data_IF_350368828097
#
_entry.id   IF_350368828097
#
_cell.length_a   1.000
_cell.length_b   1.000
_cell.length_c   1.000
_cell.angle_alpha   90.00
_cell.angle_beta   90.00
_cell.angle_gamma   90.00
#
_symmetry.space_group_name_H-M   'P 1'
#
loop_
_entity.id
_entity.type
_entity.pdbx_description
1 polymer ?
#
# COMPACT_ATOMS: atom_id res chain seq x y z
N UNK A 1 70.83 -88.88 35.85
CA UNK A 1 69.23 -89.04 36.02
C UNK A 1 68.52 -87.74 36.26
N UNK A 2 69.44 -86.62 35.04
CA UNK A 2 69.28 -85.33 35.17
C UNK A 2 68.13 -84.31 33.65
N UNK A 3 68.48 -85.89 32.92
CA UNK A 3 68.34 -85.56 31.51
C UNK A 3 66.59 -85.35 31.05
N UNK A 4 65.97 -86.50 31.84
CA UNK A 4 64.63 -86.58 31.07
C UNK A 4 63.73 -85.79 32.08
N UNK A 5 64.08 -85.27 33.28
CA UNK A 5 63.31 -84.59 33.91
C UNK A 5 63.19 -82.90 33.36
N UNK A 6 64.05 -82.09 32.93
CA UNK A 6 64.57 -81.61 31.96
C UNK A 6 63.73 -81.39 30.78
N UNK A 7 63.91 -82.40 30.08
CA UNK A 7 62.98 -82.79 28.80
C UNK A 7 61.71 -82.69 29.39
N UNK A 8 60.45 -83.11 29.58
CA UNK A 8 59.40 -83.18 30.39
C UNK A 8 58.66 -81.70 30.64
N UNK A 9 59.93 -81.44 32.12
CA UNK A 9 59.99 -79.85 31.79
C UNK A 9 59.40 -79.01 30.60
N UNK A 10 60.37 -78.62 29.87
CA UNK A 10 60.02 -78.13 28.40
C UNK A 10 59.42 -78.58 27.66
N UNK A 11 58.96 -79.53 27.56
CA UNK A 11 57.86 -80.30 26.45
C UNK A 11 56.18 -79.65 27.08
N UNK A 12 56.34 -79.65 28.81
CA UNK A 12 54.86 -78.58 29.39
C UNK A 12 55.01 -77.70 29.43
N UNK A 13 56.24 -77.35 29.56
CA UNK A 13 56.05 -75.12 28.94
C UNK A 13 55.61 -75.08 27.82
N UNK A 14 56.39 -75.69 27.19
CA UNK A 14 56.00 -75.87 25.14
C UNK A 14 54.46 -76.04 25.05
N UNK A 15 53.65 -77.07 25.51
CA UNK A 15 52.88 -77.02 25.43
C UNK A 15 51.42 -75.79 26.43
N UNK A 16 52.04 -75.19 27.11
CA UNK A 16 51.05 -74.30 27.35
C UNK A 16 51.61 -72.53 27.11
N UNK A 17 52.88 -72.67 26.40
CA UNK A 17 52.68 -71.51 25.78
C UNK A 17 51.62 -71.36 24.18
N UNK A 18 51.57 -72.34 23.38
CA UNK A 18 50.88 -73.10 22.44
C UNK A 18 49.37 -72.98 23.13
N UNK A 19 49.11 -73.39 24.04
CA UNK A 19 47.91 -73.01 24.30
C UNK A 19 47.08 -71.66 24.65
N UNK A 20 47.96 -70.99 25.36
CA UNK A 20 47.77 -69.20 25.54
C UNK A 20 47.91 -68.64 23.90
N UNK A 21 48.96 -68.76 23.38
CA UNK A 21 49.12 -68.35 21.93
C UNK A 21 47.96 -68.75 20.72
N UNK A 22 47.29 -69.83 21.27
CA UNK A 22 46.13 -70.29 20.34
C UNK A 22 44.54 -69.39 20.91
N UNK A 23 44.76 -69.17 22.37
CA UNK A 23 43.88 -68.57 22.92
C UNK A 23 44.11 -67.29 22.68
N UNK A 24 45.41 -66.84 22.62
CA UNK A 24 45.80 -65.27 22.48
C UNK A 24 45.17 -65.17 20.96
N UNK A 25 45.33 -65.94 19.70
CA UNK A 25 45.20 -65.92 18.17
C UNK A 25 43.51 -65.92 18.32
N UNK A 26 42.91 -66.71 18.87
CA UNK A 26 41.36 -66.87 18.53
C UNK A 26 41.04 -65.18 19.10
N UNK A 27 41.52 -64.99 20.33
CA UNK A 27 40.75 -63.52 21.09
C UNK A 27 40.84 -62.35 20.15
N UNK A 28 42.08 -62.35 19.43
CA UNK A 28 42.48 -61.77 18.64
C UNK A 28 41.80 -61.19 17.10
N UNK A 29 41.81 -62.36 17.17
CA UNK A 29 40.83 -62.56 15.74
C UNK A 29 39.20 -62.66 15.68
N UNK A 30 38.87 -62.92 16.92
CA UNK A 30 37.09 -62.71 17.40
C UNK A 30 36.98 -61.38 17.41
N UNK A 31 37.94 -60.49 18.28
CA UNK A 31 37.83 -59.25 18.51
C UNK A 31 37.29 -58.52 17.20
N UNK A 32 36.37 -57.70 17.01
CA UNK A 32 35.70 -56.88 15.83
C UNK A 32 36.88 -56.28 15.24
N UNK A 33 37.60 -56.10 14.02
CA UNK A 33 38.71 -55.20 13.63
C UNK A 33 38.71 -54.04 14.19
N UNK A 34 39.15 -53.40 15.12
CA UNK A 34 39.40 -52.61 15.42
C UNK A 34 39.42 -51.26 14.34
N UNK A 35 39.90 -51.28 13.35
CA UNK A 35 39.67 -50.72 11.86
C UNK A 35 38.21 -50.16 11.72
N UNK A 36 37.28 -51.70 11.18
CA UNK A 36 35.57 -51.03 11.73
C UNK A 36 34.92 -50.31 12.23
N UNK A 37 35.26 -50.51 14.29
CA UNK A 37 34.97 -49.59 15.28
C UNK A 37 35.49 -48.18 15.18
N UNK A 38 37.05 -48.01 14.07
CA UNK A 38 37.58 -46.57 14.10
C UNK A 38 36.30 -46.01 12.67
N UNK A 39 36.11 -46.90 11.70
CA UNK A 39 35.54 -46.20 10.88
C UNK A 39 34.35 -45.72 11.09
N UNK A 40 33.11 -46.49 12.28
CA UNK A 40 31.93 -46.41 12.15
C UNK A 40 31.86 -45.36 13.43
N UNK A 41 33.01 -44.73 13.68
CA UNK A 41 33.06 -43.69 14.56
C UNK A 41 33.25 -42.49 14.05
N UNK A 42 34.23 -42.70 12.93
CA UNK A 42 33.82 -41.50 12.47
C UNK A 42 32.87 -40.78 11.13
N UNK A 43 32.11 -41.80 10.97
CA UNK A 43 30.90 -41.95 10.49
C UNK A 43 29.88 -41.06 11.32
N UNK A 44 29.66 -41.79 12.63
CA UNK A 44 29.08 -41.06 13.39
C UNK A 44 29.36 -39.29 13.91
N UNK A 45 30.79 -38.82 13.78
CA UNK A 45 31.27 -38.19 13.74
C UNK A 45 30.90 -37.11 12.90
N UNK A 46 30.53 -37.16 11.85
CA UNK A 46 30.83 -36.69 10.23
C UNK A 46 28.92 -36.58 10.19
N UNK A 47 28.03 -37.87 10.85
CA UNK A 47 26.82 -38.14 10.86
C UNK A 47 26.04 -36.49 11.51
N UNK A 48 26.49 -36.81 12.94
CA UNK A 48 26.52 -35.88 14.00
C UNK A 48 26.67 -34.07 13.65
N UNK A 49 27.93 -34.00 12.93
CA UNK A 49 28.51 -32.67 12.53
C UNK A 49 27.34 -32.13 11.40
N UNK A 50 27.05 -33.08 10.22
CA UNK A 50 25.81 -32.56 9.36
C UNK A 50 25.04 -32.81 10.43
N UNK A 51 24.01 -33.23 10.95
CA UNK A 51 22.73 -33.29 11.60
C UNK A 51 22.84 -31.45 12.43
N UNK A 52 23.51 -31.41 12.74
CA UNK A 52 23.62 -30.04 13.70
C UNK A 52 23.65 -28.71 12.87
N UNK A 53 24.75 -29.29 11.31
CA UNK A 53 24.76 -28.09 10.07
C UNK A 53 23.13 -28.01 10.04
N UNK A 54 22.53 -28.99 9.88
CA UNK A 54 21.63 -29.16 9.15
C UNK A 54 19.72 -28.65 9.67
N UNK A 55 20.12 -28.72 11.45
CA UNK A 55 19.57 -27.81 12.15
C UNK A 55 19.38 -26.42 12.69
N UNK A 56 21.11 -25.99 12.14
CA UNK A 56 21.10 -24.62 12.20
C UNK A 56 20.33 -23.96 10.89
N UNK A 57 20.68 -24.80 9.41
CA UNK A 57 19.89 -24.27 8.65
C UNK A 57 18.54 -24.74 8.58
N UNK A 58 17.94 -25.14 9.46
CA UNK A 58 16.65 -25.29 9.23
C UNK A 58 15.96 -24.24 10.39
N UNK A 59 16.57 -23.77 11.56
CA UNK A 59 16.46 -22.83 12.29
C UNK A 59 16.62 -21.38 11.52
N UNK A 60 17.59 -21.04 11.02
CA UNK A 60 18.09 -19.79 9.86
C UNK A 60 16.60 -19.64 8.68
N UNK A 61 16.21 -20.93 7.85
CA UNK A 61 15.38 -20.88 7.14
C UNK A 61 13.87 -20.78 7.61
N UNK A 62 13.51 -21.00 8.89
CA UNK A 62 12.56 -21.04 9.80
C UNK A 62 12.27 -19.64 10.05
N UNK A 63 13.28 -19.37 10.80
CA UNK A 63 13.32 -17.25 10.93
C UNK A 63 13.17 -16.60 9.72
N UNK A 64 13.99 -16.79 8.30
CA UNK A 64 13.80 -16.02 7.09
C UNK A 64 12.39 -15.99 6.65
N UNK A 65 11.73 -17.39 6.78
CA UNK A 65 10.40 -17.81 6.66
C UNK A 65 9.09 -16.63 7.49
N UNK A 66 9.29 -16.43 8.65
CA UNK A 66 8.87 -15.91 9.75
C UNK A 66 8.62 -14.50 9.28
N UNK A 67 10.07 -13.83 9.06
CA UNK A 67 9.94 -12.36 8.84
C UNK A 67 9.36 -12.32 7.78
N UNK A 68 9.60 -13.17 6.30
CA UNK A 68 8.54 -12.81 5.34
C UNK A 68 7.73 -12.49 5.27
N UNK A 69 7.22 -13.97 5.90
CA UNK A 69 5.69 -13.94 6.67
C UNK A 69 5.14 -12.35 7.28
N UNK A 70 6.06 -11.94 7.74
CA UNK A 70 5.52 -10.64 8.35
C UNK A 70 5.54 -9.57 7.91
N UNK A 71 6.55 -9.65 7.24
CA UNK A 71 6.61 -8.25 5.77
C UNK A 71 5.62 -8.45 4.82
N UNK A 72 5.53 -9.85 4.35
CA UNK A 72 4.15 -9.71 3.19
C UNK A 72 2.75 -9.10 4.35
N UNK A 73 2.54 -9.69 5.30
CA UNK A 73 1.21 -9.26 6.12
C UNK A 73 1.34 -7.74 6.15
N UNK A 74 2.37 -7.14 6.77
CA UNK A 74 1.99 -5.83 6.65
C UNK A 74 2.48 -4.86 5.22
N UNK A 75 3.38 -5.43 4.07
CA UNK A 75 2.58 -4.77 2.59
C UNK A 75 1.53 -5.08 2.13
N UNK A 76 0.25 -6.38 2.33
CA UNK A 76 -1.01 -6.69 2.07
C UNK A 76 -1.79 -5.54 2.78
N UNK A 77 -1.42 -5.33 4.25
CA UNK A 77 -2.16 -3.85 4.97
C UNK A 77 -1.81 -2.37 4.06
N UNK A 78 -0.72 -2.21 3.85
CA UNK A 78 -0.67 -1.18 3.33
C UNK A 78 -0.97 -0.98 1.62
N UNK A 79 -1.10 -1.91 1.10
CA UNK A 79 -1.65 -2.28 -0.27
C UNK A 79 -3.41 -2.21 -0.06
N UNK A 80 -4.13 -2.97 0.77
CA UNK A 80 -5.32 -2.86 1.26
C UNK A 80 -5.68 -0.97 1.05
N UNK A 81 -5.15 -0.43 2.45
CA UNK A 81 -5.50 1.09 2.86
C UNK A 81 -5.21 1.65 1.72
N UNK A 82 -3.86 1.78 0.79
CA UNK A 82 -3.92 2.30 -0.41
C UNK A 82 -4.74 2.30 -1.48
N UNK A 83 -5.45 1.14 -1.61
CA UNK A 83 -6.54 0.34 -2.62
C UNK A 83 -7.80 1.47 -2.01
N UNK A 84 -8.33 1.56 -0.66
CA UNK A 84 -9.17 2.47 -0.27
C UNK A 84 -9.19 3.93 -0.30
N UNK A 85 -7.90 3.97 -0.29
CA UNK A 85 -7.69 6.13 -0.12
C UNK A 85 -7.65 6.21 -1.94
N UNK A 86 -7.40 5.09 -2.49
CA UNK A 86 -7.45 5.41 -3.76
C UNK A 86 -8.71 5.44 -4.88
N UNK A 87 -9.50 4.56 -4.35
CA UNK A 87 -11.20 4.37 -4.31
C UNK A 87 -11.84 5.68 -3.49
N UNK A 88 -11.38 5.84 -2.39
CA UNK A 88 -11.93 7.36 -1.81
C UNK A 88 -11.72 8.06 -2.93
N UNK A 89 -10.14 8.66 -3.47
CA UNK A 89 -10.47 9.87 -4.13
C UNK A 89 -10.80 9.71 -5.71
N UNK A 90 -11.29 8.91 -6.04
CA UNK A 90 -12.09 8.47 -7.54
C UNK A 90 -13.37 8.93 -7.25
N UNK A 91 -14.41 7.90 -5.79
CA UNK A 91 -15.47 8.97 -5.43
C UNK A 91 -15.31 9.93 -5.42
N UNK A 92 -14.20 11.16 -5.16
CA UNK A 92 -14.42 12.40 -4.37
C UNK A 92 -14.35 12.86 -6.17
N UNK A 93 -13.45 12.47 -6.78
CA UNK A 93 -12.90 13.21 -8.21
C UNK A 93 -14.66 13.55 -9.45
N UNK A 94 -15.45 12.94 -9.06
CA UNK A 94 -16.39 12.31 -10.43
C UNK A 94 -16.90 13.86 -10.79
N UNK A 95 -16.91 14.41 -10.24
CA UNK A 95 -17.69 15.86 -10.48
C UNK A 95 -16.60 17.18 -10.06
N UNK A 96 -15.63 16.77 -9.72
CA UNK A 96 -14.11 17.79 -9.75
C UNK A 96 -13.88 18.65 -11.08
N UNK A 97 -13.29 19.24 -11.45
CA UNK A 97 -13.27 20.01 -12.63
C UNK A 97 -13.84 21.50 -12.81
N UNK A 98 -13.51 21.86 -14.23
CA UNK A 98 -13.70 23.56 -14.25
C UNK A 98 -14.51 23.63 -15.13
N UNK A 99 -15.61 24.18 -15.31
CA UNK A 99 -16.61 24.55 -16.32
C UNK A 99 -16.80 25.39 -16.86
N UNK A 100 -17.54 25.57 -18.26
CA UNK A 100 -17.48 26.58 -18.95
C UNK A 100 -18.50 27.07 -19.94
N UNK A 101 -19.09 28.28 -19.89
CA UNK A 101 -19.62 28.68 -20.90
C UNK A 101 -20.13 30.46 -21.16
N UNK A 102 -21.02 30.69 -22.26
CA UNK A 102 -21.38 32.00 -22.38
C UNK A 102 -22.52 32.34 -21.27
N UNK A 103 -22.26 33.63 -20.59
CA UNK A 103 -22.81 34.44 -19.56
C UNK A 103 -23.88 35.56 -20.24
N UNK A 104 -25.07 35.75 -20.20
CA UNK A 104 -26.21 36.99 -20.28
C UNK A 104 -26.65 37.33 -18.69
N UNK A 105 -26.34 38.45 -18.65
CA UNK A 105 -26.72 38.68 -17.69
C UNK A 105 -28.15 40.16 -17.42
N UNK A 106 -27.81 40.76 -16.04
CA UNK A 106 -28.73 41.83 -16.21
C UNK A 106 -27.77 42.71 -15.13
N UNK A 107 -27.57 44.05 -15.78
CA UNK A 107 -26.77 44.86 -15.57
C UNK A 107 -28.25 46.10 -14.92
N UNK A 108 -27.78 46.78 -13.47
CA UNK A 108 -28.44 47.15 -12.99
C UNK A 108 -27.50 48.39 -12.42
N UNK A 109 -28.35 49.78 -12.82
CA UNK A 109 -27.21 50.85 -12.63
C UNK A 109 -27.87 51.01 -11.59
N UNK A 110 -28.78 50.85 -10.67
CA UNK A 110 -28.40 50.49 -8.88
C UNK A 110 -29.23 49.17 -8.86
N UNK A 111 -29.11 48.71 -7.43
CA UNK A 111 -29.53 47.44 -7.29
C UNK A 111 -30.97 47.33 -7.06
N UNK A 112 -31.61 48.37 -5.94
CA UNK A 112 -32.97 48.48 -5.92
C UNK A 112 -33.84 48.96 -7.56
N UNK A 113 -33.15 49.13 -8.46
CA UNK A 113 -33.80 49.85 -9.66
C UNK A 113 -34.55 48.04 -10.62
N UNK A 114 -35.63 48.70 -11.13
CA UNK A 114 -36.39 47.83 -12.04
C UNK A 114 -35.83 47.51 -13.32
N UNK A 115 -35.36 48.51 -14.21
CA UNK A 115 -34.80 48.88 -15.46
C UNK A 115 -33.04 48.58 -15.21
N UNK A 116 -33.32 47.10 -16.33
CA UNK A 116 -31.68 46.83 -16.19
C UNK A 116 -31.18 47.08 -17.97
N UNK A 117 -30.00 46.67 -18.48
CA UNK A 117 -29.68 46.40 -19.78
C UNK A 117 -29.09 44.81 -19.38
N UNK A 118 -29.35 43.97 -20.83
CA UNK A 118 -28.79 42.59 -20.62
C UNK A 118 -27.29 43.47 -21.44
N UNK A 119 -26.32 42.27 -20.55
CA UNK A 119 -25.02 41.94 -20.86
C UNK A 119 -24.98 40.74 -21.23
N UNK A 120 -23.66 40.75 -22.22
CA UNK A 120 -23.37 39.13 -22.23
C UNK A 120 -21.23 38.77 -21.78
N UNK A 121 -21.31 38.17 -21.62
CA UNK A 121 -19.85 37.69 -21.11
C UNK A 121 -19.64 35.71 -21.24
N UNK A 122 -18.61 35.71 -20.44
CA UNK A 122 -18.32 34.23 -20.17
C UNK A 122 -18.84 34.53 -18.48
N UNK A 123 -18.71 32.97 -18.55
CA UNK A 123 -18.83 32.22 -17.03
C UNK A 123 -18.61 31.25 -16.64
N UNK A 124 -17.51 30.56 -15.75
CA UNK A 124 -17.27 29.65 -15.51
C UNK A 124 -17.36 29.03 -13.62
N UNK A 125 -17.40 27.60 -13.65
CA UNK A 125 -17.77 27.43 -11.85
C UNK A 125 -16.83 26.46 -12.25
N UNK A 126 -15.15 26.99 -11.18
CA UNK A 126 -14.87 25.35 -10.46
C UNK A 126 -15.04 24.29 -9.34
N UNK A 127 -15.20 23.55 -9.21
CA UNK A 127 -15.70 22.48 -8.23
C UNK A 127 -14.62 21.73 -7.53
N UNK A 128 -14.32 21.87 -6.14
CA UNK A 128 -13.67 21.39 -5.63
C UNK A 128 -14.01 20.22 -4.61
N UNK A 129 -14.45 19.18 -5.10
CA UNK A 129 -15.26 18.23 -4.19
C UNK A 129 -14.36 17.73 -2.62
N UNK A 130 -12.99 17.35 -2.60
CA UNK A 130 -12.34 17.36 -1.64
C UNK A 130 -12.48 18.68 -0.55
N UNK A 131 -13.06 19.78 -0.76
CA UNK A 131 -12.73 21.14 -0.43
C UNK A 131 -14.53 21.35 0.34
N UNK A 132 -15.39 20.75 -0.96
CA UNK A 132 -16.79 20.71 -0.72
C UNK A 132 -17.01 22.42 -1.18
N UNK A 133 -15.92 22.89 -2.13
CA UNK A 133 -15.79 24.37 -2.36
C UNK A 133 -16.09 24.76 -3.97
N UNK A 134 -17.30 25.50 -4.53
CA UNK A 134 -16.97 25.75 -5.36
C UNK A 134 -16.55 27.79 -5.63
N UNK A 135 -16.12 27.38 -7.09
CA UNK A 135 -15.78 29.06 -7.30
C UNK A 135 -16.37 29.26 -8.67
N UNK A 136 -17.64 30.34 -8.63
CA UNK A 136 -17.97 30.53 -9.60
C UNK A 136 -17.41 31.62 -10.31
N UNK A 137 -17.64 32.14 -11.49
CA UNK A 137 -16.86 33.58 -12.00
C UNK A 137 -17.47 33.99 -13.12
N UNK A 138 -18.05 35.47 -13.37
CA UNK A 138 -18.59 35.96 -14.39
C UNK A 138 -17.68 36.91 -14.60
N UNK A 139 -17.12 36.70 -16.28
CA UNK A 139 -16.40 37.79 -17.17
C UNK A 139 -17.19 38.65 -18.17
N UNK A 140 -17.79 40.14 -17.69
CA UNK A 140 -18.45 40.93 -18.47
C UNK A 140 -17.81 41.60 -19.29
N UNK A 141 -17.57 41.58 -20.59
CA UNK A 141 -16.78 42.07 -21.28
C UNK A 141 -16.92 43.45 -21.14
N UNK A 142 -15.98 44.58 -20.60
CA UNK A 142 -16.47 46.14 -20.89
C UNK A 142 -16.22 46.43 -19.01
N UNK A 143 -16.73 45.63 -18.39
CA UNK A 143 -17.22 45.70 -17.08
C UNK A 143 -16.31 45.08 -15.92
N UNK A 144 -15.52 44.28 -16.05
CA UNK A 144 -14.49 43.44 -15.37
C UNK A 144 -15.36 41.52 -15.10
N UNK A 145 -14.60 41.33 -13.81
CA UNK A 145 -14.34 39.91 -13.48
C UNK A 145 -15.57 40.10 -12.33
N UNK A 146 -16.27 39.59 -11.79
CA UNK A 146 -16.85 39.16 -10.79
C UNK A 146 -16.99 37.62 -10.25
N UNK A 147 -16.50 37.18 -8.94
CA UNK A 147 -16.34 35.88 -8.62
C UNK A 147 -16.83 35.75 -7.34
N UNK A 148 -17.78 34.42 -6.63
CA UNK A 148 -18.14 34.09 -5.87
C UNK A 148 -17.25 32.61 -5.77
N UNK A 149 -17.21 32.84 -4.12
CA UNK A 149 -16.80 31.29 -3.73
C UNK A 149 -17.54 30.70 -2.57
N UNK A 150 -18.06 29.58 -2.73
CA UNK A 150 -19.17 29.00 -2.03
C UNK A 150 -18.41 27.95 -1.36
N UNK A 151 -19.38 28.21 0.08
CA UNK A 151 -18.54 26.34 0.63
C UNK A 151 -20.08 25.70 0.87
N UNK A 152 -20.24 24.57 1.16
CA UNK A 152 -21.15 23.88 0.71
C UNK A 152 -21.28 22.53 1.14
N UNK A 153 -22.23 21.69 0.54
CA UNK A 153 -22.40 19.89 0.50
C UNK A 153 -22.83 19.35 -0.77
N UNK A 154 -22.08 18.22 -1.12
CA UNK A 154 -22.78 17.36 -2.25
C UNK A 154 -23.57 16.10 -1.99
N UNK A 155 -24.95 16.61 -2.45
CA UNK A 155 -25.81 15.11 -2.12
C UNK A 155 -26.51 14.82 -3.12
N UNK A 156 -25.78 13.60 -3.49
CA UNK A 156 -25.83 13.04 -4.82
C UNK A 156 -25.41 13.56 -5.80
N UNK A 157 -26.09 14.10 -7.18
CA UNK A 157 -25.49 14.66 -8.17
C UNK A 157 -26.03 16.82 -8.17
N UNK A 158 -26.35 16.92 -6.69
CA UNK A 158 -26.52 18.12 -6.61
C UNK A 158 -25.44 19.16 -5.25
N UNK A 159 -25.20 20.02 -5.95
CA UNK A 159 -24.47 21.16 -4.60
C UNK A 159 -24.98 21.89 -4.15
N UNK A 160 -25.30 22.23 -2.99
CA UNK A 160 -25.86 23.60 -2.44
C UNK A 160 -24.81 24.31 -1.71
N UNK A 161 -24.88 25.29 -1.47
CA UNK A 161 -23.45 26.43 -0.72
C UNK A 161 -24.13 27.67 -0.75
N UNK A 162 -23.44 28.28 0.23
CA UNK A 162 -23.68 29.36 0.39
C UNK A 162 -22.18 30.65 0.23
N UNK A 163 -22.11 31.65 0.01
CA UNK A 163 -20.73 32.14 -0.14
C UNK A 163 -20.33 32.70 0.69
N UNK A 164 -18.95 32.49 0.96
CA UNK A 164 -17.45 33.02 1.61
C UNK A 164 -16.72 33.65 1.68
N UNK A 165 -16.78 33.88 0.12
CA UNK A 165 -16.06 35.02 -0.18
C UNK A 165 -16.82 35.97 -1.52
N UNK A 166 -16.86 37.10 -1.67
CA UNK A 166 -16.66 37.55 -3.17
C UNK A 166 -15.84 38.56 -3.73
N UNK A 167 -15.69 38.47 -4.88
CA UNK A 167 -14.74 39.65 -5.35
C UNK A 167 -15.18 40.12 -6.57
N UNK A 168 -14.43 41.19 -7.00
CA UNK A 168 -15.44 41.85 -8.15
C UNK A 168 -14.54 43.11 -9.23
N UNK A 169 -14.40 43.41 -10.24
CA UNK A 169 -14.07 44.59 -10.64
C UNK A 169 -14.51 45.99 -10.10
N UNK A 170 -14.01 46.77 -10.18
CA UNK A 170 -14.51 47.99 -9.85
C UNK A 170 -15.54 48.23 -10.27
N UNK A 171 -16.11 48.40 -11.94
CA UNK A 171 -16.43 49.10 -12.41
C UNK A 171 -18.32 47.72 -12.57
N UNK A 172 -18.42 46.67 -11.39
CA UNK A 172 -19.02 45.57 -11.63
C UNK A 172 -19.26 45.26 -10.25
N UNK A 173 -20.57 45.05 -9.92
CA UNK A 173 -21.25 44.49 -8.24
C UNK A 173 -22.47 43.50 -8.62
N UNK A 174 -22.57 42.38 -7.42
CA UNK A 174 -23.29 42.32 -7.17
C UNK A 174 -24.93 42.48 -6.20
N UNK A 175 -25.83 42.30 -6.61
CA UNK A 175 -27.17 43.35 -6.01
C UNK A 175 -27.57 41.83 -4.76
N UNK A 176 -26.64 41.24 -4.83
CA UNK A 176 -26.96 39.86 -3.74
C UNK A 176 -25.87 39.44 -3.39
N UNK A 177 -24.92 39.51 -2.91
CA UNK A 177 -23.80 38.64 -2.39
C UNK A 177 -23.70 37.75 -1.51
N UNK A 178 -24.69 37.25 -1.15
CA UNK A 178 -25.00 36.74 0.33
C UNK A 178 -26.20 35.44 -0.63
N UNK A 179 -26.32 35.37 -2.02
CA UNK A 179 -27.00 34.28 -3.03
C UNK A 179 -26.27 32.83 -2.44
N UNK A 180 -27.48 31.72 -2.26
CA UNK A 180 -26.94 31.04 -2.30
C UNK A 180 -27.32 30.63 -3.50
N UNK A 181 -26.23 28.80 -3.66
CA UNK A 181 -25.81 28.27 -5.21
C UNK A 181 -26.85 26.99 -4.90
N UNK A 182 -27.51 26.78 -5.80
CA UNK A 182 -27.83 25.17 -6.26
C UNK A 182 -27.26 24.75 -7.30
N UNK A 183 -26.13 23.80 -7.83
CA UNK A 183 -25.93 23.35 -8.62
C UNK A 183 -25.99 21.72 -8.99
N UNK A 184 -26.77 21.41 -10.21
CA UNK A 184 -26.86 20.04 -10.41
C UNK A 184 -25.87 19.55 -11.42
N UNK A 185 -24.88 18.62 -11.04
CA UNK A 185 -24.18 17.85 -12.01
C UNK A 185 -25.06 16.40 -12.85
N UNK A 186 -24.37 16.96 -13.70
CA UNK A 186 -24.81 15.87 -15.22
C UNK A 186 -23.81 15.45 -16.16
N UNK A 187 -22.86 14.32 -15.89
CA UNK A 187 -21.88 13.56 -16.74
C UNK A 187 -20.74 15.17 -16.59
N UNK A 188 -20.55 15.79 -17.83
CA UNK A 188 -19.68 16.55 -18.51
C UNK A 188 -20.24 18.21 -18.49
N UNK A 189 -21.49 18.22 -18.12
CA UNK A 189 -22.23 19.61 -17.60
C UNK A 189 -22.46 19.78 -16.34
N UNK A 190 -22.91 20.99 -16.20
CA UNK A 190 -23.85 21.40 -14.73
C UNK A 190 -24.92 22.10 -15.37
N UNK A 191 -26.11 22.39 -14.20
CA UNK A 191 -26.81 23.25 -14.56
C UNK A 191 -26.83 24.10 -13.27
N UNK A 192 -27.53 25.48 -13.12
CA UNK A 192 -27.51 26.15 -11.84
C UNK A 192 -28.65 27.25 -12.71
N UNK A 193 -29.35 27.97 -11.69
CA UNK A 193 -30.56 29.04 -11.44
C UNK A 193 -29.53 30.28 -11.86
N UNK A 194 -30.12 31.40 -13.06
CA UNK A 194 -29.37 32.51 -13.75
C UNK A 194 -30.12 33.46 -13.34
N UNK A 195 -29.81 34.88 -14.22
CA UNK A 195 -30.92 35.62 -14.08
C UNK A 195 -31.82 35.30 -15.15
N UNK A 196 -31.76 34.87 -15.89
CA UNK A 196 -32.73 34.25 -17.44
C UNK A 196 -33.16 33.12 -16.94
N UNK A 197 -33.17 32.02 -15.93
CA UNK A 197 -33.16 31.13 -15.66
C UNK A 197 -32.24 30.04 -15.91
N UNK A 198 -32.41 28.82 -16.02
CA UNK A 198 -31.55 27.81 -16.19
C UNK A 198 -30.47 27.90 -16.76
N UNK A 199 -29.10 28.20 -16.37
CA UNK A 199 -27.64 28.00 -17.21
C UNK A 199 -27.37 26.67 -17.25
N UNK A 200 -26.08 26.33 -18.01
CA UNK A 200 -25.86 25.08 -18.27
C UNK A 200 -24.64 25.10 -18.84
N UNK A 201 -23.50 25.17 -17.96
CA UNK A 201 -22.23 24.82 -18.14
C UNK A 201 -21.39 23.65 -18.50
N UNK A 202 -20.24 23.55 -19.93
CA UNK A 202 -19.80 22.15 -20.18
C UNK A 202 -18.41 22.33 -19.51
N UNK A 203 -17.98 21.50 -18.77
CA UNK A 203 -16.86 20.79 -18.25
C UNK A 203 -15.81 21.02 -19.48
N UNK A 204 -14.68 21.94 -19.37
CA UNK A 204 -13.29 22.21 -20.07
C UNK A 204 -12.34 20.72 -19.82
N UNK A 205 -12.05 19.98 -20.93
CA UNK A 205 -11.58 18.87 -21.10
C UNK A 205 -10.25 19.59 -21.53
#
# INVERSE_FOLDING_TARGET
>A
MTSELLSDLSLSTLGLVLIIFVVYSIIFNSNVPYRKVAELKDEIEKFEFKTKNFQDKIFKLTGQNQQLKSEKDELTKKLINTEQRIRRIKQKSRYTGYYTGSYQGKLLDKCNEKKYSVITGSQSISYFQDADIMVYSVNVKDYGTMAFKYKGSLNGNVFTGSPIEYSRGEEITSCNEKLEIQVEFNGDSLRFEGDFGTQVLRKFE
#
